data_IF_858029688424
#
_entry.id   IF_858029688424
#
_cell.length_a   1.000
_cell.length_b   1.000
_cell.length_c   1.000
_cell.angle_alpha   90.00
_cell.angle_beta   90.00
_cell.angle_gamma   90.00
#
_symmetry.space_group_name_H-M   'P 1'
#
loop_
_entity.id
_entity.type
_entity.pdbx_description
1 polymer ?
#
# COMPACT_ATOMS: atom_id res chain seq x y z
N UNK A 1 23.11 13.37 -40.64
CA UNK A 1 24.02 12.26 -39.96
C UNK A 1 24.44 13.49 -38.23
N UNK A 2 25.28 14.26 -38.46
CA UNK A 2 25.56 15.03 -36.84
C UNK A 2 24.07 15.50 -36.33
N UNK A 3 23.50 16.08 -36.83
CA UNK A 3 22.26 16.35 -35.70
C UNK A 3 21.41 15.68 -35.35
N UNK A 4 21.22 14.36 -36.29
CA UNK A 4 20.34 13.22 -35.25
C UNK A 4 21.41 12.14 -34.29
N UNK A 5 22.53 12.14 -34.59
CA UNK A 5 23.56 11.77 -33.75
C UNK A 5 23.61 12.57 -32.20
N UNK A 6 23.56 14.09 -32.49
CA UNK A 6 23.34 15.11 -31.20
C UNK A 6 22.09 14.83 -30.59
N UNK A 7 20.78 14.94 -31.27
CA UNK A 7 19.77 14.58 -30.93
C UNK A 7 19.42 13.24 -29.59
N UNK A 8 20.21 12.14 -30.52
CA UNK A 8 19.80 10.86 -30.00
C UNK A 8 20.76 10.86 -28.61
N UNK A 9 21.94 11.23 -28.76
CA UNK A 9 22.76 11.39 -27.65
C UNK A 9 22.56 12.16 -26.16
N UNK A 10 21.92 13.11 -26.71
CA UNK A 10 20.95 14.41 -25.99
C UNK A 10 19.60 13.75 -25.31
N UNK A 11 18.86 12.97 -26.02
CA UNK A 11 18.25 12.16 -25.49
C UNK A 11 18.31 10.84 -24.38
N UNK A 12 18.87 10.22 -24.64
CA UNK A 12 19.74 9.15 -23.95
C UNK A 12 20.53 9.77 -22.84
N UNK A 13 21.04 10.81 -22.48
CA UNK A 13 21.24 11.20 -21.56
C UNK A 13 20.49 12.30 -20.40
N UNK A 14 19.42 12.59 -21.12
CA UNK A 14 18.09 12.40 -20.88
C UNK A 14 17.68 11.53 -19.76
N UNK A 15 17.64 10.55 -20.70
CA UNK A 15 16.44 9.21 -20.09
C UNK A 15 17.76 8.96 -18.67
N UNK A 16 18.75 8.99 -19.11
CA UNK A 16 20.08 8.60 -18.37
C UNK A 16 19.66 9.19 -16.77
N UNK A 17 19.57 10.92 -16.95
CA UNK A 17 19.41 11.48 -15.35
C UNK A 17 18.20 10.82 -14.98
N UNK A 18 17.22 10.65 -15.76
CA UNK A 18 15.81 10.48 -15.63
C UNK A 18 15.58 9.11 -14.77
N UNK A 19 16.28 8.44 -14.94
CA UNK A 19 16.50 6.76 -14.39
C UNK A 19 17.22 7.00 -13.06
N UNK A 20 18.26 7.93 -12.92
CA UNK A 20 18.56 8.47 -11.78
C UNK A 20 17.95 9.63 -10.63
N UNK A 21 17.56 9.98 -11.11
CA UNK A 21 16.37 11.26 -10.61
C UNK A 21 15.12 10.17 -10.13
N UNK A 22 14.33 9.22 -10.72
CA UNK A 22 13.39 8.48 -10.46
C UNK A 22 13.85 7.40 -9.30
N UNK A 23 15.40 7.45 -8.64
CA UNK A 23 15.25 6.65 -7.62
C UNK A 23 16.15 7.50 -6.28
N UNK A 24 16.02 8.71 -6.68
CA UNK A 24 16.60 9.46 -5.34
C UNK A 24 15.36 9.84 -4.38
N UNK A 25 15.64 10.07 -3.06
CA UNK A 25 15.24 10.50 -2.16
C UNK A 25 15.05 12.15 -2.29
N UNK A 26 13.83 12.73 -1.92
CA UNK A 26 13.52 13.63 -1.75
C UNK A 26 13.73 14.41 0.38
N UNK A 27 13.65 15.33 0.09
CA UNK A 27 13.70 16.01 1.65
C UNK A 27 13.09 15.29 3.06
N UNK A 28 11.52 14.51 2.19
CA UNK A 28 10.94 13.82 2.84
C UNK A 28 11.34 12.51 3.14
N UNK A 29 12.75 11.92 2.74
CA UNK A 29 13.34 10.26 2.73
C UNK A 29 12.12 9.95 2.00
N UNK A 30 11.38 10.39 0.71
CA UNK A 30 10.80 9.63 0.23
C UNK A 30 11.17 9.60 -1.15
N UNK A 31 11.08 8.69 -2.01
CA UNK A 31 11.16 8.97 -3.47
C UNK A 31 10.48 8.50 -4.08
N UNK A 32 10.35 9.31 -5.75
CA UNK A 32 9.02 9.64 -6.31
C UNK A 32 7.99 8.31 -6.63
N UNK A 33 8.55 6.93 -6.64
CA UNK A 33 7.64 5.46 -6.96
C UNK A 33 7.18 5.36 -5.40
N UNK A 34 7.56 5.94 -4.12
CA UNK A 34 6.51 5.84 -2.74
C UNK A 34 5.70 6.79 -3.22
N UNK A 35 5.57 7.96 -3.31
CA UNK A 35 4.52 9.49 -3.30
C UNK A 35 4.07 8.63 -4.55
N UNK A 36 4.17 8.01 -5.65
CA UNK A 36 2.89 7.65 -6.37
C UNK A 36 1.95 6.38 -5.80
N UNK A 37 2.65 5.63 -5.15
CA UNK A 37 1.69 5.00 -4.28
C UNK A 37 0.85 5.32 -2.82
N UNK A 38 1.45 6.61 -2.55
CA UNK A 38 0.81 7.23 -1.60
C UNK A 38 -0.30 8.28 -2.12
N UNK A 39 -0.17 8.39 -3.23
CA UNK A 39 -1.54 9.03 -4.63
C UNK A 39 -2.29 7.88 -4.78
N UNK A 40 -2.21 6.94 -4.35
CA UNK A 40 -3.59 5.16 -5.17
C UNK A 40 -3.70 5.45 -6.40
N UNK A 41 -2.42 6.06 -7.32
CA UNK A 41 -2.62 5.72 -8.66
C UNK A 41 -2.00 4.70 -9.32
N UNK A 42 -2.07 3.42 -9.91
CA UNK A 42 -2.01 2.51 -9.94
C UNK A 42 -1.25 2.76 -11.19
N UNK A 43 -1.54 3.55 -12.55
CA UNK A 43 -0.51 3.82 -13.75
C UNK A 43 0.42 4.79 -13.05
N UNK A 44 0.76 5.86 -12.65
CA UNK A 44 1.67 6.14 -12.14
C UNK A 44 2.97 4.88 -11.51
N UNK A 45 2.25 4.25 -10.75
CA UNK A 45 3.12 3.48 -10.30
C UNK A 45 3.63 2.36 -11.08
N UNK A 46 2.87 1.67 -11.82
CA UNK A 46 3.40 0.72 -13.31
C UNK A 46 4.58 1.63 -14.14
N UNK A 47 3.81 3.06 -14.26
CA UNK A 47 4.49 3.73 -15.53
C UNK A 47 6.28 4.27 -14.84
N UNK A 48 6.19 4.25 -13.46
CA UNK A 48 7.47 4.65 -12.84
C UNK A 48 7.98 3.53 -12.56
N UNK A 49 7.85 2.14 -12.44
CA UNK A 49 8.52 1.18 -12.47
C UNK A 49 9.15 0.37 -13.55
N UNK A 50 8.07 1.06 -14.60
CA UNK A 50 8.57 0.44 -16.17
C UNK A 50 9.73 1.57 -16.40
N UNK A 51 9.97 2.54 -15.78
CA UNK A 51 11.09 3.43 -16.38
C UNK A 51 12.66 3.58 -15.33
N UNK A 52 11.99 2.55 -14.34
CA UNK A 52 13.49 2.13 -13.78
C UNK A 52 13.23 2.12 -12.22
N UNK A 53 11.83 2.49 -11.64
CA UNK A 53 12.02 2.60 -10.19
C UNK A 53 12.32 1.03 -9.37
N UNK A 54 12.93 1.41 -8.43
CA UNK A 54 13.25 0.66 -7.46
C UNK A 54 12.02 0.04 -6.79
N UNK A 55 12.32 -0.83 -6.13
CA UNK A 55 10.91 -2.00 -5.45
C UNK A 55 11.19 -2.14 -3.83
N UNK A 56 12.17 -1.86 -4.12
CA UNK A 56 12.89 -2.14 -2.37
C UNK A 56 13.51 -1.21 -1.46
N UNK A 57 12.57 -0.11 -2.23
CA UNK A 57 12.82 1.57 -1.40
C UNK A 57 12.54 1.37 -0.20
N UNK A 58 13.23 2.13 0.94
CA UNK A 58 12.64 2.12 2.18
C UNK A 58 13.11 3.65 2.25
N UNK A 59 12.03 3.76 3.32
CA UNK A 59 11.68 5.51 3.69
C UNK A 59 12.84 5.87 4.97
N UNK A 60 13.66 6.86 4.50
CA UNK A 60 14.35 7.66 5.79
C UNK A 60 13.83 8.24 6.63
N UNK A 61 12.53 8.38 6.58
CA UNK A 61 11.96 9.16 7.97
C UNK A 61 10.46 8.73 7.49
N UNK A 62 10.24 9.19 9.07
CA UNK A 62 8.95 9.02 9.85
C UNK A 62 7.89 10.10 9.04
N UNK A 63 7.03 9.31 8.69
CA UNK A 63 6.37 10.13 7.63
C UNK A 63 4.65 10.08 8.03
N UNK A 64 3.73 10.71 7.40
CA UNK A 64 2.41 10.71 7.59
C UNK A 64 1.92 10.28 6.33
N UNK A 65 1.09 9.41 6.20
CA UNK A 65 0.42 8.64 5.01
C UNK A 65 -0.90 9.60 4.97
N UNK A 66 -1.16 9.71 3.64
CA UNK A 66 -2.74 10.51 3.43
C UNK A 66 -3.79 9.65 4.26
N UNK A 67 -4.57 11.06 5.27
CA UNK A 67 -5.39 10.20 6.39
C UNK A 67 -4.86 10.17 7.86
N UNK A 68 -4.02 10.95 8.21
CA UNK A 68 -2.69 11.02 9.34
C UNK A 68 -2.33 9.81 9.79
N UNK A 69 -1.85 8.82 9.33
CA UNK A 69 -1.28 7.38 9.77
C UNK A 69 0.02 7.48 9.94
N UNK A 70 -0.02 7.55 10.65
CA UNK A 70 1.84 7.64 10.59
C UNK A 70 3.11 6.17 9.91
N UNK A 71 3.84 6.28 9.02
CA UNK A 71 4.31 5.14 9.09
C UNK A 71 6.20 4.79 9.53
N UNK A 72 6.39 4.40 10.01
CA UNK A 72 7.64 4.22 10.33
C UNK A 72 8.85 4.49 9.70
N UNK A 73 9.55 4.92 9.85
CA UNK A 73 10.99 4.62 8.94
C UNK A 73 11.55 3.31 8.40
N UNK A 74 12.27 3.13 7.66
CA UNK A 74 12.56 1.94 7.09
C UNK A 74 11.24 1.19 6.28
N UNK A 75 10.40 1.70 5.64
CA UNK A 75 8.71 1.26 5.22
C UNK A 75 9.40 0.89 3.61
N UNK A 76 8.85 -0.40 3.72
CA UNK A 76 8.40 -0.33 1.87
C UNK A 76 7.81 0.07 1.43
N UNK A 77 7.65 0.03 0.17
CA UNK A 77 6.64 0.53 -1.32
C UNK A 77 5.23 -0.33 -0.56
N UNK A 78 5.47 -1.82 -0.38
CA UNK A 78 4.54 -2.90 0.22
C UNK A 78 3.38 -2.26 1.38
N UNK A 79 4.75 -1.91 2.86
CA UNK A 79 4.07 -1.58 3.68
C UNK A 79 3.00 -0.06 3.35
N UNK A 80 3.29 0.71 2.22
CA UNK A 80 2.63 1.62 1.67
C UNK A 80 1.07 1.82 1.36
N UNK A 81 1.51 0.47 0.50
CA UNK A 81 0.53 -0.07 -0.25
C UNK A 81 -0.85 -1.09 0.44
N UNK A 82 -0.17 -1.69 1.55
CA UNK A 82 -0.73 -2.26 2.69
C UNK A 82 -1.58 -1.52 3.98
N UNK A 83 -0.75 -0.36 4.06
CA UNK A 83 -1.97 0.77 4.56
C UNK A 83 -2.52 1.55 4.10
N UNK A 84 -2.60 1.84 2.81
CA UNK A 84 -3.94 2.54 1.71
C UNK A 84 -5.14 1.83 1.36
N UNK A 85 -4.58 0.36 1.66
CA UNK A 85 -5.52 -1.06 1.19
C UNK A 85 -5.88 -1.00 -0.25
N UNK A 86 -5.19 -0.84 -0.99
CA UNK A 86 -4.83 -0.94 -2.36
C UNK A 86 -4.74 -2.28 -2.65
N UNK A 87 -5.83 -3.32 -3.22
CA UNK A 87 -5.43 -5.03 -3.70
C UNK A 87 -4.98 -4.58 -4.79
N UNK A 88 -5.02 -3.60 -5.63
CA UNK A 88 -4.67 -3.56 -7.36
C UNK A 88 -2.87 -3.58 -6.89
N UNK A 89 -2.70 -2.26 -6.16
CA UNK A 89 -0.54 -1.97 -6.22
C UNK A 89 -0.51 -3.01 -5.36
N UNK A 90 -0.76 -3.38 -4.08
CA UNK A 90 -0.67 -4.83 -3.34
C UNK A 90 -0.27 -5.84 -4.00
N UNK A 91 -1.10 -6.53 -5.57
CA UNK A 91 -0.69 -7.25 -6.26
C UNK A 91 -0.06 -7.14 -7.25
N UNK A 92 0.57 -5.84 -7.73
CA UNK A 92 1.19 -5.36 -8.53
C UNK A 92 2.69 -5.65 -7.85
N UNK A 93 2.38 -5.08 -6.84
CA UNK A 93 4.12 -4.97 -6.02
C UNK A 93 4.59 -6.55 -5.99
N UNK A 94 3.56 -7.45 -5.20
CA UNK A 94 4.03 -8.64 -4.95
C UNK A 94 3.83 -9.54 -6.44
N UNK A 95 3.43 -9.15 -7.53
CA UNK A 95 3.63 -9.84 -8.73
C UNK A 95 5.26 -9.39 -9.03
N UNK A 96 5.77 -8.07 -8.80
CA UNK A 96 7.24 -7.38 -8.88
C UNK A 96 8.20 -8.20 -8.20
N UNK A 97 7.77 -9.19 -7.24
CA UNK A 97 8.85 -9.79 -5.80
C UNK A 97 9.23 -8.69 -5.08
N UNK A 98 8.47 -7.86 -4.72
CA UNK A 98 8.31 -7.24 -3.50
C UNK A 98 8.11 -8.36 -1.93
N UNK A 99 9.10 -7.77 -0.91
CA UNK A 99 9.02 -8.89 0.50
C UNK A 99 8.02 -8.45 0.96
N UNK A 100 6.95 -9.66 1.06
CA UNK A 100 6.07 -9.68 1.97
C UNK A 100 6.42 -9.63 3.48
N UNK A 101 7.52 -10.23 3.74
CA UNK A 101 8.05 -10.66 5.21
C UNK A 101 8.78 -9.26 5.82
N UNK A 102 9.41 -8.27 4.51
CA UNK A 102 10.00 -7.09 4.89
C UNK A 102 9.72 -6.16 6.29
N UNK A 103 10.64 -6.45 7.09
CA UNK A 103 9.77 -4.75 8.83
C UNK A 103 10.61 -3.63 8.26
N UNK A 104 9.83 -2.70 8.67
CA UNK A 104 9.97 -1.65 9.06
C UNK A 104 11.01 -1.32 10.34
N UNK A 105 11.79 -0.10 10.50
CA UNK A 105 12.39 -0.28 11.93
C UNK A 105 12.15 -0.38 13.11
N UNK A 106 10.67 -0.30 13.23
CA UNK A 106 9.68 -0.17 14.07
C UNK A 106 9.17 -1.92 14.09
N UNK A 107 10.44 -2.59 13.81
CA UNK A 107 9.60 -4.16 13.29
C UNK A 107 8.37 -4.82 13.11
N UNK A 108 7.38 -3.71 12.26
CA UNK A 108 5.93 -4.05 11.86
C UNK A 108 6.72 -4.87 10.56
N UNK A 109 5.54 -5.17 9.77
CA UNK A 109 5.29 -6.24 8.57
C UNK A 109 4.66 -5.13 7.39
N UNK A 110 4.52 -5.92 6.35
CA UNK A 110 3.44 -4.88 5.47
C UNK A 110 2.21 -5.57 5.91
N UNK A 111 2.30 -6.62 6.75
CA UNK A 111 0.69 -7.33 6.74
C UNK A 111 0.21 -6.73 7.94
N UNK A 112 0.98 -6.44 9.17
CA UNK A 112 0.74 -5.87 10.24
C UNK A 112 0.25 -4.32 10.15
N UNK A 113 0.77 -3.53 9.22
CA UNK A 113 -0.14 -2.37 8.83
C UNK A 113 -1.62 -2.44 8.07
N UNK A 114 -1.44 -3.94 7.34
CA UNK A 114 -3.06 -4.14 6.57
C UNK A 114 -3.87 -4.56 7.65
N UNK A 115 -3.87 -5.37 8.60
CA UNK A 115 -4.34 -5.72 9.73
C UNK A 115 -4.90 -4.04 10.92
N UNK A 116 -4.13 -3.18 10.96
CA UNK A 116 -4.37 -2.24 11.63
C UNK A 116 -5.14 -0.93 11.44
N UNK A 117 -4.93 -0.95 9.82
CA UNK A 117 -5.52 0.04 9.35
C UNK A 117 -7.17 -1.02 8.83
N UNK A 118 -7.45 -1.99 8.32
CA UNK A 118 -8.64 -2.80 8.66
C UNK A 118 -9.11 -2.47 10.07
N UNK A 119 -8.52 -2.99 11.27
CA UNK A 119 -9.07 -2.89 12.27
C UNK A 119 -10.08 -1.45 12.75
N UNK A 120 -9.20 -0.60 12.18
CA UNK A 120 -10.21 1.04 12.41
C UNK A 120 -10.72 1.23 11.62
N UNK A 121 -10.54 0.65 10.41
CA UNK A 121 -12.11 1.02 9.25
C UNK A 121 -13.08 0.07 9.50
N UNK A 122 -13.16 -0.71 9.90
CA UNK A 122 -14.10 -2.16 10.57
C UNK A 122 -14.84 -1.44 11.95
N UNK A 123 -14.15 -0.56 12.66
CA UNK A 123 -14.98 0.12 13.49
C UNK A 123 -15.50 1.26 13.17
N UNK A 124 -14.71 2.17 12.56
CA UNK A 124 -14.92 3.79 11.33
C UNK A 124 -16.84 2.78 10.94
N UNK A 125 -16.79 1.92 9.89
CA UNK A 125 -18.31 1.07 9.60
C UNK A 125 -19.05 0.69 10.77
N UNK A 126 -18.78 0.02 11.92
CA UNK A 126 -19.89 -0.67 12.67
C UNK A 126 -20.00 0.74 13.39
N UNK A 127 -19.20 1.77 13.70
CA UNK A 127 -20.06 2.83 14.13
C UNK A 127 -20.73 3.92 12.84
N UNK A 128 -20.37 3.88 11.83
CA UNK A 128 -21.64 4.76 10.90
C UNK A 128 -23.16 3.86 10.48
N UNK A 129 -22.55 2.35 10.58
CA UNK A 129 -23.63 1.19 10.24
C UNK A 129 -24.93 1.90 11.40
N UNK A 130 -24.20 2.31 12.62
CA UNK A 130 -25.16 2.10 14.20
C UNK A 130 -25.50 3.71 14.46
N UNK A 131 -25.19 4.27 13.36
CA UNK A 131 -24.95 6.07 13.67
C UNK A 131 -26.60 6.48 12.90
N UNK A 132 -27.35 7.30 13.78
CA UNK A 132 -28.55 7.83 13.55
C UNK A 132 -28.68 8.74 12.22
N UNK A 133 -27.48 9.16 11.76
CA UNK A 133 -27.50 10.39 10.48
C UNK A 133 -26.30 10.16 9.93
N UNK A 134 -25.95 8.86 9.07
CA UNK A 134 -25.06 8.36 8.22
C UNK A 134 -25.96 8.15 7.00
N UNK A 135 -25.35 8.35 5.74
CA UNK A 135 -25.94 8.44 4.71
C UNK A 135 -25.31 7.30 4.07
N UNK A 136 -26.65 6.41 3.36
CA UNK A 136 -25.92 4.91 2.88
C UNK A 136 -25.18 4.88 1.97
N UNK A 137 -24.76 6.35 1.03
CA UNK A 137 -23.37 6.12 0.58
C UNK A 137 -22.20 6.29 1.13
N UNK A 138 -22.03 6.76 2.31
CA UNK A 138 -20.73 6.79 3.42
C UNK A 138 -20.97 5.45 4.34
N UNK A 139 -21.94 4.70 4.41
CA UNK A 139 -22.02 3.28 4.99
C UNK A 139 -20.99 2.37 3.59
N UNK A 140 -21.56 2.78 2.97
CA UNK A 140 -21.31 1.53 1.27
C UNK A 140 -19.53 1.93 0.87
N UNK A 141 -19.20 3.53 1.19
CA UNK A 141 -17.95 3.67 0.82
C UNK A 141 -16.96 3.40 1.92
N UNK A 142 -17.38 3.05 3.14
CA UNK A 142 -16.80 2.42 4.42
C UNK A 142 -16.88 1.31 3.81
N UNK A 143 -18.05 0.17 3.86
CA UNK A 143 -17.61 -0.99 4.07
C UNK A 143 -16.34 -1.56 2.67
N UNK A 144 -16.67 -0.59 1.60
CA UNK A 144 -15.67 -1.22 0.49
C UNK A 144 -14.43 -0.86 0.89
N UNK A 145 -14.35 -0.08 1.62
CA UNK A 145 -12.60 -0.07 2.22
C UNK A 145 -12.46 -1.61 3.41
N UNK A 146 -13.07 -1.95 3.76
CA UNK A 146 -13.22 -2.82 4.36
C UNK A 146 -12.74 -4.05 3.55
N UNK A 147 -13.95 -4.42 2.94
CA UNK A 147 -13.44 -5.72 1.55
C UNK A 147 -12.23 -5.15 1.12
N UNK A 148 -11.45 -4.17 0.51
CA UNK A 148 -10.23 -3.93 -0.08
C UNK A 148 -9.40 -4.18 0.64
N UNK A 149 -9.24 -3.89 2.37
CA UNK A 149 -8.22 -4.73 3.48
C UNK A 149 -8.44 -6.26 3.36
N UNK A 150 -9.59 -6.68 3.35
CA UNK A 150 -9.69 -8.12 3.74
C UNK A 150 -8.94 -8.87 2.40
N UNK A 151 -8.99 -8.01 1.28
CA UNK A 151 -8.27 -8.59 -0.01
C UNK A 151 -6.68 -8.75 -0.31
N UNK A 152 -6.34 -7.21 0.17
CA UNK A 152 -4.71 -6.98 1.02
C UNK A 152 -4.48 -8.21 2.16
N UNK A 153 -4.81 -8.38 2.57
CA UNK A 153 -4.84 -9.69 3.79
C UNK A 153 -4.44 -10.85 3.10
N UNK A 154 -5.68 -11.15 2.42
CA UNK A 154 -5.98 -12.11 1.78
C UNK A 154 -4.60 -12.70 1.02
N UNK A 155 -4.10 -11.72 0.13
CA UNK A 155 -3.26 -11.81 -0.46
C UNK A 155 -1.82 -12.26 -0.23
N UNK A 156 -1.79 -11.42 1.01
CA UNK A 156 -0.42 -11.41 1.46
C UNK A 156 -0.07 -13.01 2.34
N UNK A 157 -1.28 -13.06 3.01
CA UNK A 157 -1.22 -14.59 3.49
C UNK A 157 -1.38 -15.97 2.87
N UNK A 158 -1.74 -15.26 1.71
CA UNK A 158 -1.72 -16.57 0.22
C UNK A 158 0.25 -16.27 0.06
N UNK A 159 0.71 -15.54 0.19
CA UNK A 159 2.17 -15.85 0.10
C UNK A 159 3.35 -15.97 1.01
N UNK A 160 2.68 -16.38 2.41
CA UNK A 160 2.98 -16.70 3.67
C UNK A 160 3.78 -15.21 4.13
N UNK A 161 3.20 -14.48 3.96
CA UNK A 161 3.15 -13.11 5.12
C UNK A 161 2.62 -13.38 6.68
N UNK A 162 3.16 -13.35 7.63
CA UNK A 162 2.78 -13.46 8.57
C UNK A 162 2.85 -11.98 9.61
N UNK A 163 1.97 -12.31 10.64
CA UNK A 163 1.57 -10.85 11.10
C UNK A 163 3.50 -11.05 11.95
N UNK A 164 3.46 -9.42 12.02
CA UNK A 164 4.99 -9.45 13.20
C UNK A 164 4.81 -9.23 14.30
N UNK A 165 4.10 -8.19 14.82
CA UNK A 165 3.49 -7.75 15.94
C UNK A 165 1.79 -7.73 16.65
N UNK A 166 1.33 -7.46 15.63
CA UNK A 166 -0.51 -7.82 15.38
C UNK A 166 -0.45 -8.52 15.50
N UNK A 167 -1.98 -9.21 16.96
CA UNK A 167 -2.47 -10.58 16.51
C UNK A 167 -3.45 -10.22 14.78
N UNK A 168 -3.20 -11.65 14.32
CA UNK A 168 -4.44 -11.71 13.36
C UNK A 168 -6.07 -11.47 13.85
N UNK A 169 -6.76 -10.91 13.08
CA UNK A 169 -8.13 -10.97 13.72
C UNK A 169 -8.87 -12.08 13.69
N UNK A 170 -9.43 -12.73 14.68
CA UNK A 170 -9.90 -14.09 14.22
C UNK A 170 -10.59 -14.64 13.07
N UNK A 171 -11.83 -13.55 12.09
CA UNK A 171 -11.67 -14.15 11.03
C UNK A 171 -10.99 -14.34 9.58
N UNK A 172 -9.36 -14.08 9.92
CA UNK A 172 -8.60 -14.70 9.14
C UNK A 172 -7.27 -15.52 9.56
N UNK A 173 -8.02 -16.06 10.90
CA UNK A 173 -7.58 -17.42 11.62
C UNK A 173 -7.90 -18.75 10.49
N UNK A 174 -7.03 -19.52 10.17
CA UNK A 174 -7.76 -20.64 9.60
C UNK A 174 -8.31 -21.64 10.35
N UNK A 175 -8.40 -21.78 11.86
CA UNK A 175 -9.04 -22.63 12.56
C UNK A 175 -10.27 -22.07 13.17
N UNK A 176 -11.03 -21.15 12.91
CA UNK A 176 -12.04 -20.56 13.07
C UNK A 176 -13.47 -20.40 11.77
N UNK A 177 -14.53 -21.05 12.05
CA UNK A 177 -15.61 -21.06 11.03
C UNK A 177 -16.01 -19.54 10.97
N UNK A 178 -15.96 -19.26 9.72
CA UNK A 178 -16.20 -18.08 9.38
C UNK A 178 -17.65 -17.39 10.22
N UNK A 179 -17.32 -16.00 10.61
CA UNK A 179 -18.50 -15.97 10.92
C UNK A 179 -19.78 -15.62 10.36
N UNK A 180 -21.10 -15.73 11.17
CA UNK A 180 -22.04 -16.25 10.11
C UNK A 180 -22.60 -14.78 9.10
N UNK A 181 -22.99 -14.61 8.01
CA UNK A 181 -23.02 -13.35 7.39
C UNK A 181 -23.82 -12.76 8.45
N UNK A 182 -24.16 -11.68 8.39
CA UNK A 182 -24.11 -9.75 9.82
C UNK A 182 -25.91 -10.06 8.65
N UNK A 183 -26.81 -10.44 9.32
CA UNK A 183 -28.02 -10.43 8.51
C UNK A 183 -28.51 -9.00 7.97
N UNK A 184 -29.16 -8.92 7.17
CA UNK A 184 -29.98 -7.64 6.64
C UNK A 184 -30.35 -7.00 7.43
N UNK A 185 -30.16 -5.56 7.79
CA UNK A 185 -30.39 -4.98 8.71
C UNK A 185 -32.41 -4.49 8.53
N UNK A 186 -32.94 -5.45 9.13
CA UNK A 186 -34.37 -4.83 8.74
C UNK A 186 -34.58 -3.64 9.19
#
# INVERSE_FOLDING_TARGET
MAKEFFKRANEEQKARQRRIAINQINRQGTNMFFQAIESGKIDDVEKLYDEGAKLDIRTTSRGMFSGNVPYGTGATPLHAACLLGSPDIVAFLIARGADVRAKDDEGHTPLDYAILSHTYYEQDYERKQTGRFTFQSTVERAQAKVEDYEKVIQQLQKRGAKPGMFAMPDKFKADKPPAPPRPPSL
#
